data_IF_778859487435
#
_entry.id   IF_778859487435
#
_cell.length_a   1.000
_cell.length_b   1.000
_cell.length_c   1.000
_cell.angle_alpha   90.00
_cell.angle_beta   90.00
_cell.angle_gamma   90.00
#
_symmetry.space_group_name_H-M   'P 1'
#
loop_
_entity.id
_entity.type
_entity.pdbx_description
1 polymer ?
#
# COMPACT_ATOMS: atom_id res chain seq x y z
N UNK A 1 -0.07 -0.01 25.81
CA UNK A 1 -0.03 -0.52 24.16
C UNK A 1 -0.85 0.41 23.33
N UNK A 2 -0.53 1.00 22.05
CA UNK A 2 -0.93 1.56 20.99
C UNK A 2 -2.34 0.69 19.94
N UNK A 3 -3.55 1.05 20.45
CA UNK A 3 -4.16 0.36 19.83
C UNK A 3 -4.15 0.25 18.08
N UNK A 4 -3.79 0.03 17.18
CA UNK A 4 -3.21 -0.62 16.18
C UNK A 4 -4.20 -0.51 14.69
N UNK A 5 -5.32 -0.67 15.49
CA UNK A 5 -6.95 -1.52 15.15
C UNK A 5 -7.44 0.24 14.57
N UNK A 6 -6.85 1.34 14.95
CA UNK A 6 -7.39 2.63 14.50
C UNK A 6 -6.26 3.30 12.99
N UNK A 7 -5.53 2.33 13.16
CA UNK A 7 -5.02 2.36 11.68
C UNK A 7 -5.33 0.98 10.70
N UNK A 8 -5.89 2.45 9.52
CA UNK A 8 -6.73 1.65 8.51
C UNK A 8 -6.24 1.57 7.10
N UNK A 9 -4.92 0.87 6.41
CA UNK A 9 -4.92 0.76 5.02
C UNK A 9 -5.81 0.59 4.03
N UNK A 10 -5.70 1.04 3.29
CA UNK A 10 -6.71 0.66 2.03
C UNK A 10 -6.14 -0.76 1.34
N UNK A 11 -6.60 -1.36 1.63
CA UNK A 11 -6.10 -3.27 0.82
C UNK A 11 -7.68 -3.40 -0.67
N UNK A 12 -6.61 -3.77 -1.30
CA UNK A 12 -7.59 -4.12 -2.15
C UNK A 12 -7.59 -5.82 -2.39
N UNK A 13 -8.88 -6.35 -2.62
CA UNK A 13 -8.65 -7.70 -2.75
C UNK A 13 -8.59 -8.30 -4.14
N UNK A 14 -7.85 -9.09 -4.17
CA UNK A 14 -7.13 -9.53 -5.54
C UNK A 14 -8.72 -10.38 -6.62
N UNK A 15 -8.07 -9.77 -7.75
CA UNK A 15 -8.78 -10.66 -8.96
C UNK A 15 -8.64 -12.39 -8.85
N UNK A 16 -7.25 -12.03 -8.70
CA UNK A 16 -6.57 -13.94 -8.65
C UNK A 16 -5.66 -13.74 -7.66
N UNK A 17 -5.89 -15.02 -6.22
CA UNK A 17 -6.96 -15.58 -6.56
C UNK A 17 -7.96 -14.70 -5.77
N UNK A 18 -9.13 -14.75 -5.46
CA UNK A 18 -10.36 -13.90 -5.05
C UNK A 18 -10.33 -14.53 -3.51
N UNK A 19 -10.41 -13.71 -2.92
CA UNK A 19 -10.20 -13.54 -1.44
C UNK A 19 -9.05 -12.86 -0.71
N UNK A 20 -8.05 -12.90 -1.58
CA UNK A 20 -6.44 -12.57 -1.29
C UNK A 20 -6.31 -11.26 -0.61
N UNK A 21 -6.16 -10.79 -0.32
CA UNK A 21 -6.09 -8.95 0.55
C UNK A 21 -4.95 -8.89 0.34
N UNK A 22 -4.59 -7.27 -0.05
CA UNK A 22 -3.06 -6.55 0.05
C UNK A 22 -2.83 -5.01 -0.19
N UNK A 23 -1.96 -4.58 0.00
CA UNK A 23 -1.61 -3.58 -0.65
C UNK A 23 -1.43 -3.22 -1.76
N UNK A 24 -1.68 -1.94 -2.98
CA UNK A 24 -1.36 -1.73 -3.76
C UNK A 24 0.39 -1.83 -4.13
N UNK A 25 0.92 -2.89 -4.87
CA UNK A 25 2.16 -2.32 -5.40
C UNK A 25 2.30 -3.02 -6.85
N UNK A 26 3.52 -2.41 -7.53
CA UNK A 26 4.33 -2.88 -8.67
C UNK A 26 5.52 -2.86 -8.67
N UNK A 27 6.22 -2.62 -10.17
CA UNK A 27 7.34 -2.43 -9.99
C UNK A 27 7.80 -0.84 -9.99
N UNK A 28 9.66 -0.96 -10.12
CA UNK A 28 10.18 0.68 -10.66
C UNK A 28 10.63 0.38 -11.61
N UNK A 29 10.05 1.29 -12.77
CA UNK A 29 10.68 1.21 -14.14
C UNK A 29 11.53 1.97 -14.53
N UNK A 30 12.91 1.66 -15.56
CA UNK A 30 14.23 1.82 -15.81
C UNK A 30 13.52 3.55 -15.83
N UNK A 31 14.78 4.53 -14.95
CA UNK A 31 15.10 6.27 -14.45
C UNK A 31 13.60 6.45 -13.72
N UNK A 32 12.82 5.59 -13.35
CA UNK A 32 11.93 6.00 -12.25
C UNK A 32 12.48 5.96 -11.13
N UNK A 33 12.12 6.85 -10.08
CA UNK A 33 12.24 7.02 -9.15
C UNK A 33 11.21 5.90 -8.05
N UNK A 34 11.69 5.63 -6.92
CA UNK A 34 10.45 4.94 -6.05
C UNK A 34 9.27 5.90 -5.41
N UNK A 35 9.83 6.68 -5.64
CA UNK A 35 8.03 7.57 -5.24
C UNK A 35 7.22 8.02 -6.42
N UNK A 36 7.89 7.94 -7.88
CA UNK A 36 7.19 8.15 -9.09
C UNK A 36 6.37 6.79 -9.44
N UNK A 37 7.39 5.68 -8.76
CA UNK A 37 6.55 4.43 -9.17
C UNK A 37 5.62 4.31 -8.15
N UNK A 38 5.00 5.33 -7.20
CA UNK A 38 4.72 5.13 -5.93
C UNK A 38 3.76 5.38 -6.46
N UNK A 39 3.33 6.25 -6.99
CA UNK A 39 2.48 7.41 -7.30
C UNK A 39 1.54 6.97 -9.05
N UNK A 40 2.29 6.13 -9.33
CA UNK A 40 2.30 5.67 -11.19
C UNK A 40 1.14 4.51 -10.56
N UNK A 41 1.81 3.57 -9.65
CA UNK A 41 1.17 1.50 -9.69
C UNK A 41 0.03 2.38 -8.56
N UNK A 42 -0.25 3.73 -7.94
CA UNK A 42 -1.15 3.81 -6.74
C UNK A 42 -2.51 4.28 -8.44
N UNK A 43 -2.01 5.02 -8.93
CA UNK A 43 -3.18 5.18 -10.13
C UNK A 43 -3.16 4.32 -11.26
N UNK A 44 -2.62 3.31 -11.11
CA UNK A 44 -2.71 2.12 -12.29
C UNK A 44 -3.73 1.37 -11.79
N UNK A 45 -3.32 0.76 -10.59
CA UNK A 45 -3.91 -0.40 -9.65
C UNK A 45 -5.55 0.34 -9.05
N UNK A 46 -5.60 1.41 -8.95
CA UNK A 46 -6.97 1.76 -8.01
C UNK A 46 -7.22 3.33 -8.55
N UNK A 47 -6.73 4.22 -9.64
CA UNK A 47 -7.44 5.12 -10.21
C UNK A 47 -6.79 6.42 -9.12
N UNK A 48 -6.38 6.50 -8.23
CA UNK A 48 -6.32 7.23 -7.70
C UNK A 48 -5.24 8.41 -7.89
N UNK A 49 -5.34 9.67 -7.45
CA UNK A 49 -3.79 10.72 -8.13
C UNK A 49 -4.52 11.88 -7.35
N UNK A 50 -3.22 12.51 -7.09
CA UNK A 50 -3.48 14.25 -6.58
C UNK A 50 -4.18 14.63 -6.89
N UNK A 51 -4.96 15.62 -5.56
CA UNK A 51 -5.96 16.38 -6.60
C UNK A 51 -7.34 16.01 -6.44
N UNK A 52 -8.16 15.01 -7.06
CA UNK A 52 -9.24 14.55 -7.31
C UNK A 52 -9.89 13.97 -6.44
N UNK A 53 -8.53 12.71 -5.96
CA UNK A 53 -9.30 11.79 -5.22
C UNK A 53 -8.98 12.46 -3.26
N UNK A 54 -8.34 13.48 -3.11
CA UNK A 54 -8.03 14.36 -1.97
C UNK A 54 -7.08 13.12 -1.40
N UNK A 55 -6.06 12.68 -1.82
CA UNK A 55 -4.94 12.10 -1.41
C UNK A 55 -3.54 12.70 -1.38
N UNK A 56 -2.78 12.79 -0.24
CA UNK A 56 -1.61 13.47 -0.11
C UNK A 56 -0.50 12.19 0.08
N UNK A 57 0.69 12.20 -0.26
CA UNK A 57 1.97 11.78 -0.14
C UNK A 57 2.29 12.11 1.39
N UNK A 58 2.00 11.52 2.31
CA UNK A 58 3.22 11.57 4.06
C UNK A 58 4.57 11.38 4.39
N UNK A 59 4.91 10.43 2.59
CA UNK A 59 6.68 9.91 2.37
C UNK A 59 6.77 8.39 2.91
N UNK A 60 7.89 8.31 2.43
CA UNK A 60 8.08 7.14 2.53
C UNK A 60 8.41 6.56 3.61
N UNK A 61 8.16 5.41 3.98
CA UNK A 61 8.36 4.40 5.46
C UNK A 61 9.87 4.47 5.42
N UNK A 62 10.86 4.67 6.56
CA UNK A 62 12.05 4.73 6.82
C UNK A 62 12.78 3.61 6.67
N UNK A 63 13.90 3.39 6.60
CA UNK A 63 14.91 2.50 6.46
C UNK A 63 15.02 1.94 5.33
N UNK A 64 16.08 0.21 5.43
CA UNK A 64 16.25 0.07 3.83
C UNK A 64 14.46 -0.89 3.65
N UNK A 65 14.52 -0.88 2.16
CA UNK A 65 13.31 -1.75 1.35
C UNK A 65 13.19 -3.09 2.48
N UNK A 66 11.75 -2.95 2.35
CA UNK A 66 11.36 -4.49 3.06
C UNK A 66 11.69 -5.57 1.66
N UNK A 67 12.16 -6.64 2.05
CA UNK A 67 12.65 -8.15 1.52
C UNK A 67 11.64 -9.00 1.94
N UNK A 68 11.38 -10.05 0.98
CA UNK A 68 10.73 -11.48 1.08
C UNK A 68 11.21 -12.45 -0.39
N UNK A 69 11.34 -13.61 0.51
CA UNK A 69 11.99 -14.33 -0.82
C UNK A 69 10.55 -14.80 -1.19
N UNK A 70 10.56 -15.40 -2.49
CA UNK A 70 9.47 -16.35 -2.71
C UNK A 70 9.65 -17.61 -2.74
N UNK A 71 8.81 -18.38 -2.00
CA UNK A 71 8.80 -19.92 -1.27
C UNK A 71 9.40 -20.44 -2.63
N UNK A 72 9.47 -21.63 -2.01
CA UNK A 72 10.08 -22.78 -3.38
C UNK A 72 9.38 -23.50 -4.14
N UNK A 73 7.97 -23.28 -3.88
CA UNK A 73 6.63 -23.86 -4.40
C UNK A 73 5.86 -22.20 -4.70
N UNK A 74 6.35 -21.80 -5.03
CA UNK A 74 5.67 -20.54 -5.89
C UNK A 74 5.86 -20.63 -7.35
N UNK A 75 4.99 -21.16 -8.05
CA UNK A 75 4.87 -20.98 -9.43
C UNK A 75 4.74 -20.16 -10.17
N UNK A 76 5.04 -18.41 -9.97
CA UNK A 76 4.78 -17.52 -10.27
C UNK A 76 5.74 -16.94 -11.43
N UNK A 77 4.90 -15.81 -12.11
CA UNK A 77 5.71 -15.31 -13.09
C UNK A 77 7.49 -14.93 -12.91
N UNK A 78 7.23 -13.97 -11.61
CA UNK A 78 8.87 -13.24 -11.17
C UNK A 78 9.76 -14.66 -10.91
N UNK A 79 9.39 -15.83 -10.37
CA UNK A 79 10.31 -16.97 -10.07
C UNK A 79 10.27 -17.82 -11.90
N UNK A 80 10.15 -17.59 -12.92
CA UNK A 80 10.68 -17.91 -14.18
C UNK A 80 11.15 -17.05 -14.78
N UNK A 81 11.26 -15.89 -14.11
CA UNK A 81 12.53 -14.72 -14.38
C UNK A 81 13.60 -14.81 -13.99
N UNK A 82 13.80 -15.70 -13.02
CA UNK A 82 14.75 -16.11 -12.25
C UNK A 82 15.04 -15.06 -10.39
N UNK A 83 14.04 -14.32 -10.43
CA UNK A 83 13.86 -13.75 -9.26
C UNK A 83 13.70 -14.65 -8.25
N UNK A 84 14.49 -14.42 -7.07
CA UNK A 84 14.72 -14.99 -5.42
C UNK A 84 13.49 -14.74 -4.85
N UNK A 85 13.14 -13.31 -4.72
CA UNK A 85 12.21 -12.46 -3.78
C UNK A 85 12.15 -10.95 -4.46
N UNK A 86 11.33 -9.90 -3.98
CA UNK A 86 11.65 -9.13 -4.02
C UNK A 86 11.85 -7.92 -3.12
N UNK A 87 12.19 -6.78 -3.24
CA UNK A 87 12.56 -5.75 -2.44
C UNK A 87 11.36 -4.07 -2.13
N UNK A 88 10.77 -3.97 -1.55
CA UNK A 88 9.47 -3.54 -1.68
C UNK A 88 10.36 -1.98 -0.72
N UNK A 89 9.84 -0.48 -1.53
CA UNK A 89 9.73 0.38 -0.96
C UNK A 89 8.16 0.79 -0.64
N UNK A 90 7.90 1.64 0.40
CA UNK A 90 6.97 1.68 0.84
C UNK A 90 6.60 3.06 1.00
N UNK A 91 5.08 3.74 0.37
CA UNK A 91 5.42 5.21 0.64
C UNK A 91 3.41 4.96 1.43
N UNK A 92 3.43 6.25 2.25
CA UNK A 92 2.38 6.01 2.72
C UNK A 92 1.50 7.33 2.40
N UNK A 93 0.52 6.90 1.77
CA UNK A 93 -0.42 7.91 1.33
C UNK A 93 -1.84 8.03 2.50
N UNK A 94 -2.04 9.42 2.55
CA UNK A 94 -3.45 10.23 3.04
C UNK A 94 -4.40 10.36 2.54
N UNK A 95 -5.86 9.75 3.32
CA UNK A 95 -6.94 10.80 2.74
C UNK A 95 -7.90 11.08 3.90
N UNK A 96 -8.52 12.14 4.14
CA UNK A 96 -9.93 12.30 4.88
C UNK A 96 -11.02 11.45 4.81
N UNK A 97 -10.94 10.54 3.66
CA UNK A 97 -12.51 10.73 2.65
C UNK A 97 -12.46 9.01 3.49
N UNK A 98 -13.35 8.52 4.11
CA UNK A 98 -13.42 7.48 4.33
C UNK A 98 -14.47 6.72 3.35
N UNK A 99 -14.76 7.49 2.45
CA UNK A 99 -15.79 6.77 1.68
C UNK A 99 -14.59 6.94 0.36
N UNK A 100 -13.18 7.29 0.45
CA UNK A 100 -11.92 7.16 -0.89
C UNK A 100 -12.19 5.57 -1.22
N UNK A 101 -12.40 4.18 -0.39
CA UNK A 101 -12.44 2.86 -1.59
C UNK A 101 -13.82 2.63 -2.43
N UNK A 102 -14.98 3.17 -2.56
CA UNK A 102 -16.01 3.78 -3.22
C UNK A 102 -15.41 4.16 -4.32
N UNK A 103 -14.59 5.10 -4.58
CA UNK A 103 -14.36 5.68 -5.57
C UNK A 103 -13.37 5.40 -6.36
N UNK A 104 -12.49 4.55 -5.70
CA UNK A 104 -11.32 3.70 -6.63
C UNK A 104 -11.83 3.25 -8.17
N UNK A 105 -11.22 3.46 -9.21
CA UNK A 105 -11.71 3.05 -10.74
C UNK A 105 -10.05 1.67 -10.55
N UNK A 106 -10.94 0.30 -10.47
CA UNK A 106 -10.14 -0.58 -10.67
C UNK A 106 -10.05 -1.68 -11.85
N UNK A 107 -10.66 -0.74 -13.18
CA UNK A 107 -10.33 -1.14 -14.23
C UNK A 107 -9.36 -1.78 -14.97
N UNK A 108 -7.95 -1.34 -14.33
CA UNK A 108 -6.76 -1.26 -14.65
C UNK A 108 -6.35 0.12 -15.32
N UNK A 109 -5.49 0.87 -15.03
CA UNK A 109 -5.03 2.39 -15.83
C UNK A 109 -3.91 1.71 -16.20
N UNK A 110 -3.38 2.79 -17.30
CA UNK A 110 -1.71 2.53 -18.15
C UNK A 110 -2.04 1.25 -19.16
N UNK A 111 -2.96 0.95 -19.59
CA UNK A 111 -3.06 -0.47 -20.04
C UNK A 111 -2.80 -1.94 -19.38
N UNK A 112 -2.82 -1.94 -18.08
CA UNK A 112 -2.45 -3.29 -17.07
C UNK A 112 -3.82 -3.80 -16.82
N UNK A 113 -3.84 -5.18 -16.90
CA UNK A 113 -5.23 -5.93 -16.12
C UNK A 113 -5.74 -5.06 -14.90
N UNK A 114 -6.75 -5.21 -14.78
CA UNK A 114 -7.25 -5.14 -12.94
C UNK A 114 -6.60 -6.49 -12.07
N UNK A 115 -5.47 -5.69 -11.26
CA UNK A 115 -5.38 -6.35 -9.98
C UNK A 115 -6.12 -6.50 -8.65
N UNK A 116 -7.55 -5.83 -8.74
CA UNK A 116 -8.37 -5.77 -7.43
C UNK A 116 -9.60 -5.59 -8.11
N UNK A 117 -10.07 -6.40 -7.06
CA UNK A 117 -12.09 -6.50 -7.71
C UNK A 117 -13.01 -5.26 -6.63
N UNK A 118 -12.20 -5.13 -5.55
CA UNK A 118 -12.84 -3.89 -4.62
C UNK A 118 -11.27 -3.39 -3.94
N UNK A 119 -11.80 -2.33 -3.18
CA UNK A 119 -10.97 -1.63 -1.68
C UNK A 119 -11.70 -1.14 -0.54
N UNK A 120 -10.86 -1.78 0.59
CA UNK A 120 -11.46 -1.57 1.49
C UNK A 120 -10.36 -1.05 2.37
N UNK A 121 -10.96 -0.08 3.68
CA UNK A 121 -10.12 0.08 5.07
C UNK A 121 -10.58 -0.81 5.77
N UNK A 122 -8.75 -1.72 5.75
CA UNK A 122 -8.82 -2.80 7.14
C UNK A 122 -8.08 -2.64 8.60
N UNK A 123 -8.68 -2.60 9.23
CA UNK A 123 -8.10 -2.48 10.56
C UNK A 123 -5.82 -3.58 10.49
N UNK A 124 -5.27 -2.60 10.53
CA UNK A 124 -3.84 -2.86 10.68
C UNK A 124 -3.69 -4.10 10.56
N UNK A 125 -4.12 -4.92 11.96
CA UNK A 125 -3.66 -6.21 12.29
C UNK A 125 -4.38 -7.11 11.26
N UNK A 126 -5.51 -7.36 11.48
CA UNK A 126 -5.91 -7.66 9.84
C UNK A 126 -5.33 -8.00 8.25
N UNK A 127 -4.73 -7.07 8.58
CA UNK A 127 -4.16 -6.85 7.26
C UNK A 127 -3.24 -7.70 7.12
N UNK A 128 -2.05 -7.54 8.14
CA UNK A 128 -1.02 -8.19 8.55
C UNK A 128 -1.47 -10.01 9.09
N UNK A 129 -2.29 -10.41 9.34
CA UNK A 129 -3.13 -11.77 9.63
C UNK A 129 -3.35 -12.08 8.67
N UNK A 130 -4.25 -11.46 7.61
CA UNK A 130 -4.63 -11.90 6.50
C UNK A 130 -3.78 -11.85 5.28
N UNK A 131 -2.53 -11.25 5.15
CA UNK A 131 -1.54 -12.00 4.26
C UNK A 131 -1.45 -13.40 3.75
N UNK A 132 -0.37 -13.23 2.82
CA UNK A 132 -0.21 -14.90 2.21
C UNK A 132 1.53 -14.50 3.48
N UNK A 133 1.61 -15.91 3.86
CA UNK A 133 2.39 -15.99 5.04
C UNK A 133 3.63 -15.87 4.76
N UNK A 134 4.49 -15.94 3.93
CA UNK A 134 5.97 -15.61 3.70
C UNK A 134 5.48 -14.20 3.44
N UNK A 135 4.97 -13.44 3.13
CA UNK A 135 4.62 -11.69 3.55
C UNK A 135 4.32 -11.41 4.63
N UNK A 136 4.15 -12.01 5.71
CA UNK A 136 3.72 -11.49 6.98
C UNK A 136 4.67 -10.80 7.64
N UNK A 137 6.06 -11.09 8.10
CA UNK A 137 7.51 -10.51 8.46
C UNK A 137 7.56 -8.96 7.68
N UNK A 138 7.20 -8.99 6.31
CA UNK A 138 7.32 -7.95 5.87
C UNK A 138 5.75 -6.68 6.02
N UNK A 139 4.62 -7.35 6.16
CA UNK A 139 3.79 -6.74 6.84
C UNK A 139 3.67 -6.19 8.07
N UNK A 140 4.17 -7.22 9.02
CA UNK A 140 4.38 -6.39 10.42
C UNK A 140 5.26 -5.86 10.78
N UNK A 141 6.58 -5.61 9.94
CA UNK A 141 7.55 -4.38 10.00
C UNK A 141 7.10 -3.48 9.21
N UNK A 142 6.32 -3.61 8.23
CA UNK A 142 5.65 -1.89 7.64
C UNK A 142 4.62 -1.62 8.68
N UNK A 143 4.16 -2.29 9.87
CA UNK A 143 2.80 -1.54 10.66
C UNK A 143 3.94 -0.97 11.49
N UNK A 144 5.30 -1.90 12.00
CA UNK A 144 5.80 -1.50 12.92
C UNK A 144 6.55 0.31 12.34
N UNK A 145 7.02 0.55 11.25
CA UNK A 145 7.44 1.41 11.06
C UNK A 145 6.72 2.67 10.28
N UNK A 146 5.29 2.14 10.29
CA UNK A 146 4.77 3.22 9.88
C UNK A 146 3.71 4.04 11.21
N UNK A 147 3.11 3.27 11.61
CA UNK A 147 2.63 3.53 12.89
C UNK A 147 3.29 5.12 13.61
N UNK A 148 4.76 5.16 13.76
CA UNK A 148 5.41 6.34 14.67
C UNK A 148 5.08 7.30 13.16
N UNK A 149 5.14 7.42 11.86
CA UNK A 149 4.73 8.71 10.81
C UNK A 149 3.80 9.04 10.97
N UNK A 150 2.63 7.89 10.55
CA UNK A 150 0.80 8.38 10.94
C UNK A 150 1.09 9.24 11.91
N UNK A 151 1.20 8.52 13.16
CA UNK A 151 1.22 9.50 14.17
C UNK A 151 1.74 10.79 14.42
N UNK A 152 2.96 10.99 13.77
CA UNK A 152 3.69 12.40 13.57
C UNK A 152 2.75 12.95 12.34
N UNK A 153 2.60 12.19 11.51
CA UNK A 153 2.30 13.68 10.26
C UNK A 153 0.20 13.74 10.89
N UNK A 154 -0.43 13.15 11.90
CA UNK A 154 -2.11 12.93 12.09
C UNK A 154 -1.59 14.39 13.40
N UNK A 155 -1.06 14.42 14.30
CA UNK A 155 -0.61 15.68 15.61
C UNK A 155 -0.09 16.75 14.62
N UNK A 156 1.11 17.04 13.76
CA UNK A 156 1.42 17.75 12.78
C UNK A 156 0.38 18.37 12.09
N UNK A 157 -0.69 17.83 11.49
CA UNK A 157 -1.96 18.15 10.59
C UNK A 157 -2.87 18.52 11.61
N UNK A 158 -2.65 18.48 12.52
CA UNK A 158 -4.13 18.91 13.59
C UNK A 158 -3.92 19.91 14.38
N UNK A 159 -2.38 20.23 14.68
CA UNK A 159 -2.01 21.46 14.74
C UNK A 159 -2.37 22.53 13.97
N UNK A 160 -1.90 22.20 12.85
CA UNK A 160 -1.78 22.98 11.86
C UNK A 160 -3.27 23.68 11.22
N UNK A 161 -4.32 22.49 11.72
CA UNK A 161 -5.93 22.76 11.65
C UNK A 161 -6.28 23.92 12.69
N UNK A 162 -5.45 23.59 13.73
CA UNK A 162 -6.01 24.82 14.84
C UNK A 162 -5.50 26.24 14.76
N UNK A 163 -4.29 26.03 14.14
CA UNK A 163 -3.63 27.53 14.20
C UNK A 163 -4.67 28.43 12.92
N UNK A 164 -5.16 27.91 12.12
CA UNK A 164 -5.90 28.28 10.99
C UNK A 164 -7.39 28.50 11.26
N UNK A 165 -8.15 28.31 12.21
CA UNK A 165 -9.41 28.43 12.68
C UNK A 165 -9.44 29.13 13.93
#
# INVERSE_FOLDING_TARGET
MTDLSRYRPNVGERVQPAGAWQLPQGGINEGETPEEAAWRELWEETGLQKGECSVELVGQVPGDPLTYDFPENAGGFFKKQGFIGQAQYFFLFFSEDDGLPSKTDLTGKGGEPPEFTRMEWRPFPEVVDGIVEFKRPVYAELQSRSVPMIESFLKSRNADMKSKG
#
